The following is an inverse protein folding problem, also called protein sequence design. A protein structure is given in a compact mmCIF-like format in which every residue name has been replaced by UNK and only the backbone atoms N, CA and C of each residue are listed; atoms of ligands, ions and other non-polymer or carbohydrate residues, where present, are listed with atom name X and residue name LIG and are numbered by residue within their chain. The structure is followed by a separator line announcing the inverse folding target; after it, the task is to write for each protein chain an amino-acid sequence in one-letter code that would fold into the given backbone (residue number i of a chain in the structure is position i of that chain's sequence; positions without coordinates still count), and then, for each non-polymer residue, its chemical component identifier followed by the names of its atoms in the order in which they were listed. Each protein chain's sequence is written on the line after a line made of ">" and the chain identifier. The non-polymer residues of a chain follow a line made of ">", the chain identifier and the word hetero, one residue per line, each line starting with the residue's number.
data_IF_790348229539
#
_entry.id   IF_790348229539
#
_cell.length_a   1.000
_cell.length_b   1.000
_cell.length_c   1.000
_cell.angle_alpha   90.00
_cell.angle_beta   90.00
_cell.angle_gamma   90.00
#
_symmetry.space_group_name_H-M   'P 1'
#
loop_
_entity.id
_entity.type
_entity.pdbx_description
1 polymer ?
#
# COMPACT_ATOMS: atom_id res chain seq x y z
N UNK A 1 16.78 -5.56 -10.02
CA UNK A 1 15.18 -6.05 -10.13
C UNK A 1 15.39 -7.10 -8.69
N UNK A 2 14.15 -7.00 -8.15
CA UNK A 2 14.11 -7.75 -7.44
C UNK A 2 12.45 -9.25 -7.77
N UNK A 3 12.53 -10.49 -6.95
CA UNK A 3 11.72 -11.49 -7.81
C UNK A 3 11.82 -12.28 -6.50
N UNK A 4 10.96 -13.26 -6.03
CA UNK A 4 10.69 -14.22 -5.57
C UNK A 4 11.32 -16.01 -6.23
N UNK A 5 11.51 -16.35 -5.36
CA UNK A 5 12.18 -17.91 -5.75
C UNK A 5 11.81 -19.67 -4.59
N UNK A 6 11.38 -20.31 -4.89
CA UNK A 6 11.65 -21.61 -4.35
C UNK A 6 12.91 -22.30 -5.12
N UNK A 7 14.29 -21.86 -5.81
CA UNK A 7 14.66 -22.74 -6.69
C UNK A 7 15.88 -22.55 -5.51
N UNK A 8 16.18 -23.78 -4.80
CA UNK A 8 17.27 -24.07 -3.66
C UNK A 8 18.79 -23.76 -4.44
N UNK A 9 19.00 -23.17 -5.48
CA UNK A 9 21.01 -23.05 -6.00
C UNK A 9 20.80 -21.73 -6.72
N UNK A 10 20.11 -21.04 -6.31
CA UNK A 10 19.91 -19.01 -6.64
C UNK A 10 21.07 -18.29 -5.20
N UNK A 11 21.54 -19.29 -4.85
CA UNK A 11 22.31 -19.00 -3.44
C UNK A 11 22.81 -20.05 -2.53
N UNK A 12 23.86 -20.35 -2.27
CA UNK A 12 24.35 -20.83 -1.10
C UNK A 12 24.05 -20.96 -0.24
N UNK A 13 23.26 -20.46 0.59
CA UNK A 13 22.02 -20.00 1.60
C UNK A 13 21.14 -19.82 1.53
N UNK A 14 20.54 -20.71 0.10
CA UNK A 14 19.08 -21.03 -0.03
C UNK A 14 17.90 -21.90 1.23
N UNK A 15 17.22 -21.54 1.85
CA UNK A 15 16.32 -22.18 2.16
C UNK A 15 14.99 -23.54 1.07
N UNK A 16 14.40 -24.19 1.23
CA UNK A 16 13.04 -24.78 0.94
C UNK A 16 12.22 -23.76 0.31
N UNK A 17 12.20 -23.00 1.29
CA UNK A 17 10.97 -21.55 1.28
C UNK A 17 11.10 -20.87 -0.36
N UNK A 18 9.98 -19.81 0.00
CA UNK A 18 9.84 -18.56 -0.77
C UNK A 18 10.78 -17.85 -0.45
N UNK A 19 11.64 -17.36 -1.06
CA UNK A 19 12.74 -16.39 -1.01
C UNK A 19 12.96 -15.30 -1.81
N UNK A 20 13.36 -14.21 -1.45
CA UNK A 20 13.39 -12.95 -2.21
C UNK A 20 15.07 -12.54 -2.53
N UNK A 21 14.79 -12.44 -4.02
CA UNK A 21 16.89 -12.42 -4.54
C UNK A 21 16.24 -11.40 -5.13
N UNK A 22 17.48 -10.58 -5.17
CA UNK A 22 17.91 -9.16 -6.50
C UNK A 22 18.84 -9.78 -7.25
N UNK A 23 18.80 -9.16 -8.75
CA UNK A 23 19.25 -9.27 -9.97
C UNK A 23 19.84 -8.39 -10.44
N UNK A 24 21.56 -8.25 -10.33
CA UNK A 24 22.24 -6.87 -11.21
C UNK A 24 21.93 -6.83 -12.49
N UNK A 25 20.91 -6.32 -13.24
CA UNK A 25 21.19 -6.74 -14.64
C UNK A 25 22.37 -6.64 -15.39
N UNK A 26 23.18 -5.55 -15.27
CA UNK A 26 24.32 -5.73 -15.77
C UNK A 26 25.37 -6.30 -15.42
N UNK A 27 25.40 -7.48 -14.43
CA UNK A 27 26.51 -8.27 -13.86
C UNK A 27 25.65 -9.70 -14.64
N UNK A 28 24.84 -10.07 -14.16
CA UNK A 28 23.75 -11.12 -13.84
C UNK A 28 23.95 -11.35 -12.53
N UNK A 29 24.41 -11.09 -11.37
CA UNK A 29 24.42 -11.25 -10.03
C UNK A 29 23.60 -11.96 -9.23
N UNK A 30 23.04 -12.92 -8.79
CA UNK A 30 21.84 -12.84 -8.06
C UNK A 30 22.51 -13.05 -6.74
N UNK A 31 21.41 -12.47 -5.79
CA UNK A 31 21.72 -12.17 -4.14
C UNK A 31 20.56 -12.50 -3.39
N UNK A 32 20.25 -13.60 -2.41
CA UNK A 32 19.50 -13.66 -1.39
C UNK A 32 19.26 -12.40 -0.54
N UNK A 33 17.91 -12.04 -0.73
CA UNK A 33 17.71 -10.18 0.06
C UNK A 33 17.04 -10.60 1.48
N UNK A 34 16.29 -11.91 1.33
CA UNK A 34 15.46 -12.41 2.91
C UNK A 34 16.00 -12.75 3.35
N UNK A 35 17.45 -12.11 3.46
CA UNK A 35 18.08 -12.39 5.27
C UNK A 35 18.36 -11.68 6.17
N UNK A 36 18.08 -12.24 7.08
CA UNK A 36 17.93 -11.64 8.60
C UNK A 36 19.34 -10.81 9.20
N UNK A 37 19.08 -9.59 9.85
CA UNK A 37 19.82 -8.23 10.07
C UNK A 37 20.95 -8.68 10.82
N UNK A 38 22.42 -8.28 10.93
CA UNK A 38 23.52 -9.11 11.61
C UNK A 38 24.26 -10.22 11.57
N UNK A 39 23.57 -11.44 11.47
CA UNK A 39 24.03 -12.47 11.55
C UNK A 39 23.74 -12.88 9.75
N UNK A 40 23.02 -12.28 9.00
CA UNK A 40 23.05 -12.54 7.66
C UNK A 40 22.42 -14.05 7.45
N UNK A 41 21.53 -14.93 8.39
CA UNK A 41 20.93 -15.86 8.51
C UNK A 41 19.82 -16.14 7.66
N UNK A 42 19.00 -16.90 6.87
CA UNK A 42 17.77 -16.86 5.85
C UNK A 42 16.65 -16.71 6.56
N UNK A 43 15.96 -16.34 6.05
CA UNK A 43 14.85 -15.86 6.26
C UNK A 43 14.06 -17.59 7.10
N UNK A 44 13.36 -17.73 8.14
CA UNK A 44 12.85 -19.10 8.39
C UNK A 44 11.83 -19.29 8.15
N UNK A 45 10.86 -18.57 7.14
CA UNK A 45 9.80 -18.53 6.46
C UNK A 45 9.90 -17.62 5.20
N UNK A 46 8.39 -18.46 4.94
CA UNK A 46 8.29 -17.76 3.08
C UNK A 46 8.57 -16.77 2.98
N UNK A 47 9.03 -16.23 2.08
CA UNK A 47 8.99 -14.68 1.76
C UNK A 47 8.70 -14.13 0.11
N UNK A 48 8.24 -13.47 0.10
CA UNK A 48 7.32 -13.19 -1.70
C UNK A 48 6.85 -11.75 -1.33
N UNK A 49 6.22 -11.70 -2.88
CA UNK A 49 5.66 -9.94 -3.31
C UNK A 49 6.84 -8.99 -3.08
N UNK A 50 7.94 -9.16 -3.34
CA UNK A 50 9.15 -7.96 -3.74
C UNK A 50 8.98 -6.83 -4.52
N UNK A 51 8.75 -5.56 -3.78
CA UNK A 51 9.36 -4.28 -4.42
C UNK A 51 10.15 -3.77 -4.58
N UNK A 52 10.77 -3.03 -5.41
CA UNK A 52 12.23 -2.58 -5.46
C UNK A 52 12.14 -1.20 -5.39
N UNK A 53 12.57 -0.09 -4.78
CA UNK A 53 12.96 1.36 -5.26
C UNK A 53 13.53 1.69 -6.05
N UNK A 54 13.03 2.37 -7.00
CA UNK A 54 13.92 2.87 -8.78
C UNK A 54 14.78 3.00 -8.77
N UNK A 55 15.98 3.38 -7.76
CA UNK A 55 17.44 3.22 -7.39
C UNK A 55 17.81 2.42 -7.21
N UNK A 56 17.16 1.43 -6.95
CA UNK A 56 17.88 -0.54 -6.72
C UNK A 56 18.23 -0.23 -5.22
N UNK A 57 18.33 0.55 -4.31
CA UNK A 57 18.34 0.57 -3.10
C UNK A 57 18.20 0.19 -1.81
N UNK A 58 16.72 -0.53 -2.12
CA UNK A 58 15.86 -0.91 -1.18
C UNK A 58 14.78 -1.61 -2.18
N UNK A 59 14.32 -3.28 -1.15
CA UNK A 59 13.89 -4.12 -1.57
C UNK A 59 12.26 -3.79 -0.56
N UNK A 60 11.35 -3.64 -0.46
CA UNK A 60 10.27 -4.10 0.47
C UNK A 60 10.08 -5.58 0.02
N UNK A 61 9.23 -6.07 0.96
CA UNK A 61 8.41 -7.44 0.83
C UNK A 61 7.74 -8.29 1.68
N UNK A 62 6.50 -9.31 1.68
CA UNK A 62 5.90 -9.60 2.76
C UNK A 62 7.11 -10.96 3.05
N UNK A 63 6.79 -11.55 4.36
CA UNK A 63 7.52 -12.29 5.43
C UNK A 63 6.87 -12.99 6.25
N UNK A 64 6.60 -14.07 6.27
CA UNK A 64 6.61 -14.50 7.57
C UNK A 64 7.42 -15.44 8.20
N UNK A 65 8.54 -14.84 8.31
CA UNK A 65 10.05 -15.39 8.85
C UNK A 65 10.29 -14.42 10.00
N UNK A 66 10.42 -15.56 11.71
CA UNK A 66 10.48 -14.71 12.35
C UNK A 66 11.39 -14.17 12.90
N UNK A 67 12.34 -14.05 11.82
CA UNK A 67 13.69 -14.24 12.54
C UNK A 67 14.65 -12.91 11.71
N UNK A 68 14.20 -12.12 10.99
CA UNK A 68 14.30 -11.36 9.90
C UNK A 68 14.66 -9.99 10.78
N UNK A 69 14.00 -9.69 11.90
CA UNK A 69 14.43 -8.67 12.99
C UNK A 69 14.04 -9.31 14.31
N UNK A 70 14.85 -8.47 15.29
CA UNK A 70 14.00 -8.80 16.53
C UNK A 70 13.09 -8.42 17.06
N UNK A 71 11.77 -8.94 17.77
CA UNK A 71 10.78 -8.87 18.07
C UNK A 71 9.72 -8.91 17.34
N UNK A 72 9.87 -9.55 16.31
CA UNK A 72 8.33 -10.26 15.82
C UNK A 72 8.36 -11.52 16.02
N UNK A 73 7.22 -11.63 16.66
CA UNK A 73 6.19 -12.85 17.49
C UNK A 73 4.52 -12.95 17.54
N UNK A 74 4.15 -12.31 16.16
CA UNK A 74 3.02 -12.63 15.59
C UNK A 74 2.78 -13.73 15.14
N UNK A 75 3.65 -14.36 14.52
CA UNK A 75 3.48 -15.54 13.28
C UNK A 75 3.11 -15.53 12.39
N UNK A 76 2.72 -14.04 11.60
CA UNK A 76 1.97 -13.69 10.94
C UNK A 76 2.86 -13.07 9.58
N UNK A 77 2.03 -12.99 8.17
CA UNK A 77 3.09 -12.25 7.19
C UNK A 77 3.10 -10.86 7.67
N UNK A 78 4.34 -10.34 7.66
CA UNK A 78 4.66 -8.57 7.56
C UNK A 78 5.32 -8.10 6.61
N UNK A 79 5.78 -7.04 6.34
CA UNK A 79 6.03 -6.36 5.71
C UNK A 79 7.75 -5.74 5.78
N UNK A 80 9.01 -5.87 5.37
CA UNK A 80 9.91 -5.72 5.86
C UNK A 80 10.67 -5.22 4.34
N UNK A 81 11.35 -4.05 5.23
CA UNK A 81 12.56 -3.28 4.13
C UNK A 81 13.88 -3.98 4.18
N UNK A 82 14.48 -4.28 3.43
CA UNK A 82 15.80 -4.12 3.26
C UNK A 82 16.62 -3.01 2.44
N UNK A 83 17.45 -2.70 3.03
CA UNK A 83 18.71 -1.61 2.79
C UNK A 83 19.99 -2.49 2.10
N UNK A 84 20.11 -2.65 0.72
CA UNK A 84 20.71 -3.56 -0.35
C UNK A 84 22.08 -2.68 0.42
N UNK A 85 22.11 -1.29 0.50
CA UNK A 85 23.59 -0.97 0.97
C UNK A 85 23.99 -0.91 1.80
N UNK A 86 23.60 -1.00 3.16
CA UNK A 86 23.92 -1.23 4.45
C UNK A 86 23.71 -2.76 5.00
N UNK A 87 22.68 -3.16 4.39
CA UNK A 87 21.99 -4.79 4.89
C UNK A 87 21.29 -4.68 5.48
N UNK A 88 20.67 -3.43 6.20
CA UNK A 88 19.46 -3.43 7.17
C UNK A 88 18.39 -3.76 7.20
N UNK A 89 17.52 -4.38 8.03
CA UNK A 89 16.42 -4.96 7.76
C UNK A 89 15.13 -3.83 8.75
N UNK A 90 14.23 -3.64 7.81
CA UNK A 90 13.51 -2.99 9.00
C UNK A 90 12.07 -3.69 8.87
N UNK A 91 11.29 -4.13 9.81
CA UNK A 91 9.71 -4.59 9.70
C UNK A 91 9.19 -3.12 9.81
N UNK A 92 8.37 -2.80 8.78
CA UNK A 92 7.21 -1.92 8.25
C UNK A 92 5.73 -1.81 8.96
N UNK A 93 5.65 -2.90 9.10
CA UNK A 93 4.29 -3.48 9.31
C UNK A 93 3.67 -3.53 10.91
N UNK A 94 5.12 -3.14 11.61
CA UNK A 94 4.87 -3.35 13.59
C UNK A 94 4.13 -2.66 13.93
N UNK A 95 3.13 -2.20 14.08
CA UNK A 95 2.21 -1.61 14.31
C UNK A 95 0.47 -2.18 14.97
N UNK A 96 0.51 -3.57 14.53
CA UNK A 96 -1.14 -4.28 14.91
C UNK A 96 -1.11 -5.17 15.72
N UNK A 97 -0.85 -4.65 17.34
CA UNK A 97 -1.46 -5.71 17.65
C UNK A 97 -3.25 -5.12 17.86
N UNK A 98 -3.99 -5.78 16.74
CA UNK A 98 -5.22 -5.35 16.80
C UNK A 98 -5.73 -6.16 18.57
N UNK A 99 -6.65 -5.96 19.08
CA UNK A 99 -7.47 -6.47 20.36
C UNK A 99 -8.07 -7.73 19.68
N UNK A 100 -8.05 -7.72 18.40
CA UNK A 100 -9.08 -9.03 17.44
C UNK A 100 -8.27 -10.22 17.00
N UNK A 101 -6.84 -9.83 16.88
CA UNK A 101 -6.07 -11.18 16.60
C UNK A 101 -4.44 -10.71 16.15
N UNK A 102 -3.51 -11.24 15.86
CA UNK A 102 -2.47 -11.29 15.48
C UNK A 102 -2.73 -10.63 13.60
N UNK A 103 -2.46 -9.38 13.39
CA UNK A 103 -2.84 -8.84 11.91
C UNK A 103 -1.93 -9.31 11.63
N UNK A 104 -1.91 -9.47 9.86
CA UNK A 104 -0.78 -9.25 8.79
C UNK A 104 -0.66 -8.77 7.25
N UNK A 105 0.18 -8.37 7.05
CA UNK A 105 0.47 -7.54 6.23
C UNK A 105 0.65 -8.14 4.54
N UNK A 106 0.57 -7.88 3.58
CA UNK A 106 0.85 -7.95 2.02
C UNK A 106 0.60 -6.79 1.05
N UNK A 107 1.35 -7.03 -0.14
CA UNK A 107 1.22 -6.04 -1.14
C UNK A 107 1.96 -4.78 -0.90
N UNK A 108 3.49 -5.05 -0.62
CA UNK A 108 4.33 -3.71 -0.08
C UNK A 108 4.77 -3.07 -1.80
N UNK A 109 4.43 -1.56 -1.62
CA UNK A 109 4.89 -0.65 -2.71
C UNK A 109 6.12 0.39 -2.21
N UNK A 110 7.11 0.65 -2.82
CA UNK A 110 7.79 1.28 -2.36
C UNK A 110 8.73 2.46 -3.22
N UNK A 111 8.39 3.60 -2.75
CA UNK A 111 9.02 5.07 -2.99
C UNK A 111 10.77 4.80 -3.70
N UNK A 112 10.60 5.91 -4.81
CA UNK A 112 12.13 5.34 -5.14
C UNK A 112 13.42 6.34 -4.43
N UNK A 113 13.23 6.73 -3.57
CA UNK A 113 14.20 7.08 -2.55
C UNK A 113 13.93 6.18 -1.09
N UNK A 114 12.72 5.48 -1.28
CA UNK A 114 12.99 4.29 -0.47
C UNK A 114 12.03 5.09 1.23
N UNK A 115 11.55 6.03 0.76
CA UNK A 115 11.21 6.81 2.31
C UNK A 115 9.58 6.20 2.58
N UNK A 116 8.88 6.21 1.54
CA UNK A 116 7.45 5.64 1.94
C UNK A 116 7.27 4.26 1.51
N UNK A 117 6.16 4.06 2.16
CA UNK A 117 6.06 2.41 1.90
C UNK A 117 4.66 2.31 1.66
N UNK A 118 3.92 2.16 0.70
CA UNK A 118 2.55 1.53 0.89
C UNK A 118 2.42 -0.24 1.34
N UNK A 119 1.52 -0.45 1.85
CA UNK A 119 1.24 -1.99 2.17
C UNK A 119 -0.40 -2.25 2.26
N UNK A 120 -1.23 -3.48 2.47
CA UNK A 120 -2.41 -3.83 2.33
C UNK A 120 -2.19 -4.58 4.36
N UNK A 121 -2.95 -4.17 4.92
CA UNK A 121 -3.29 -4.89 6.42
C UNK A 121 -4.33 -5.11 6.54
N UNK A 122 -4.63 -6.36 7.55
CA UNK A 122 -5.66 -6.83 8.21
C UNK A 122 -5.60 -7.28 9.14
N UNK A 123 -6.58 -6.83 10.54
CA UNK A 123 -6.52 -7.28 11.47
C UNK A 123 -6.39 -8.76 11.92
N UNK A 124 -7.11 -9.47 10.98
CA UNK A 124 -7.64 -10.84 11.15
C UNK A 124 -7.90 -11.45 9.97
N UNK A 125 -7.33 -12.85 9.51
CA UNK A 125 -7.73 -13.68 8.81
C UNK A 125 -9.04 -13.81 8.06
N UNK A 126 -9.42 -12.95 6.92
CA UNK A 126 -10.81 -12.82 6.74
C UNK A 126 -11.36 -11.84 6.73
N UNK A 127 -10.47 -10.54 7.65
CA UNK A 127 -11.11 -9.27 8.03
C UNK A 127 -11.30 -8.54 6.24
N UNK A 128 -11.48 -7.35 6.46
CA UNK A 128 -11.39 -6.28 5.22
C UNK A 128 -10.38 -5.86 5.50
N UNK A 129 -9.33 -5.64 4.24
CA UNK A 129 -7.91 -5.17 4.35
C UNK A 129 -8.14 -3.32 3.66
N UNK A 130 -7.42 -2.83 4.50
CA UNK A 130 -7.05 -1.40 4.91
C UNK A 130 -5.61 -1.00 4.20
N UNK A 131 -5.63 0.33 3.25
CA UNK A 131 -4.38 0.83 2.42
C UNK A 131 -3.75 1.20 3.70
N UNK A 132 -2.09 1.10 4.15
CA UNK A 132 -1.28 2.40 4.80
C UNK A 132 -0.12 2.66 4.56
N UNK A 133 0.08 3.42 4.60
CA UNK A 133 1.41 4.53 4.46
C UNK A 133 2.55 4.17 5.69
N UNK A 134 3.74 3.57 5.18
CA UNK A 134 4.26 4.52 6.45
C UNK A 134 5.86 5.56 6.24
N UNK A 135 5.91 6.57 6.38
CA UNK A 135 6.96 7.69 6.43
C UNK A 135 8.34 6.93 7.03
N UNK A 136 9.02 6.09 6.33
CA UNK A 136 10.19 5.65 7.25
C UNK A 136 11.26 6.85 7.53
N UNK A 137 10.93 8.00 7.43
CA UNK A 137 11.88 9.08 8.05
C UNK A 137 11.26 9.99 9.06
N UNK A 138 10.34 9.70 9.24
CA UNK A 138 9.75 10.42 10.40
C UNK A 138 8.64 9.58 11.33
N UNK A 139 8.72 8.42 11.08
CA UNK A 139 8.01 6.96 11.78
C UNK A 139 6.70 7.10 11.87
N UNK A 140 5.92 8.08 11.06
CA UNK A 140 4.69 8.17 10.95
C UNK A 140 3.51 7.01 10.20
N UNK A 141 2.76 6.82 10.57
CA UNK A 141 1.73 5.69 9.98
C UNK A 141 0.54 7.05 8.95
N UNK A 142 0.11 6.35 7.87
CA UNK A 142 -1.55 7.18 7.42
C UNK A 142 -2.44 5.98 6.74
N UNK A 143 -3.32 6.27 7.46
CA UNK A 143 -4.63 5.27 6.78
C UNK A 143 -5.17 6.04 5.45
N UNK A 144 -5.15 5.00 4.42
CA UNK A 144 -5.57 5.70 3.16
C UNK A 144 -6.93 5.59 2.83
N UNK A 145 -7.54 4.70 3.10
CA UNK A 145 -8.98 4.21 2.82
C UNK A 145 -9.75 4.87 4.02
N UNK A 146 -10.06 6.24 4.18
CA UNK A 146 -10.39 7.20 5.21
C UNK A 146 -11.35 7.72 4.20
N UNK A 147 -12.21 7.82 4.57
CA UNK A 147 -13.85 8.88 4.53
C UNK A 147 -13.87 10.24 4.65
N UNK A 148 -14.36 10.94 3.78
CA UNK A 148 -14.11 12.72 4.08
C UNK A 148 -14.43 13.15 5.30
N UNK A 149 -14.84 12.41 6.17
CA UNK A 149 -15.05 12.36 7.80
C UNK A 149 -13.18 11.98 8.17
N UNK A 150 -12.72 11.42 7.94
CA UNK A 150 -11.81 11.35 8.48
C UNK A 150 -11.58 9.87 9.34
N UNK A 151 -13.03 8.59 8.79
CA UNK A 151 -13.18 7.86 9.74
C UNK A 151 -12.75 6.45 8.58
N UNK A 152 -12.17 5.58 8.86
CA UNK A 152 -11.99 4.08 7.79
C UNK A 152 -13.61 3.88 7.36
N UNK A 153 -12.73 3.20 6.17
CA UNK A 153 -13.98 3.26 4.93
C UNK A 153 -14.74 1.35 5.06
N UNK A 154 -16.16 1.81 4.62
CA UNK A 154 -16.80 0.69 4.93
C UNK A 154 -16.46 -0.69 4.43
N UNK A 155 -15.77 -1.23 3.48
CA UNK A 155 -15.34 -2.39 2.68
C UNK A 155 -13.59 -2.45 2.77
N UNK A 156 -13.17 -3.39 2.03
CA UNK A 156 -11.78 -3.79 1.92
C UNK A 156 -11.22 -2.64 1.09
N UNK A 157 -10.16 -2.39 0.81
CA UNK A 157 -9.34 -1.86 -0.04
C UNK A 157 -8.27 -2.68 0.29
N UNK A 158 -7.23 -2.68 -1.42
CA UNK A 158 -6.30 -3.25 -1.32
C UNK A 158 -5.31 -2.82 -2.38
N UNK A 159 -3.85 -3.52 -2.67
CA UNK A 159 -2.99 -3.56 -3.91
C UNK A 159 -2.62 -1.96 -3.90
N UNK A 160 -1.86 -1.33 -2.51
CA UNK A 160 -1.66 0.16 -2.95
C UNK A 160 -0.37 -0.01 -3.89
N UNK A 161 0.08 1.36 -4.72
CA UNK A 161 1.01 1.44 -5.28
C UNK A 161 1.41 3.03 -5.27
N UNK A 162 2.57 3.21 -4.89
CA UNK A 162 2.93 4.45 -4.75
C UNK A 162 4.03 5.14 -5.81
N UNK A 163 4.25 6.81 -6.31
CA UNK A 163 4.49 7.19 -7.37
C UNK A 163 5.95 7.73 -7.29
N UNK A 164 7.09 7.68 -8.14
CA UNK A 164 8.46 7.18 -8.14
C UNK A 164 8.88 8.45 -7.05
N UNK A 165 8.55 9.34 -7.19
CA UNK A 165 8.23 10.66 -5.79
C UNK A 165 8.01 10.67 -4.95
N UNK A 166 7.02 9.69 -4.82
CA UNK A 166 6.30 9.47 -3.27
C UNK A 166 5.24 10.65 -3.04
N UNK A 167 4.69 11.42 -3.76
CA UNK A 167 3.56 12.06 -3.80
C UNK A 167 2.43 11.54 -4.27
N UNK A 168 2.27 10.51 -4.72
CA UNK A 168 0.70 10.01 -4.86
C UNK A 168 0.92 8.74 -4.60
N UNK A 169 -0.25 7.94 -3.94
CA UNK A 169 -0.69 6.56 -3.75
C UNK A 169 -1.83 6.43 -4.39
N UNK A 170 -1.94 5.30 -5.12
CA UNK A 170 -2.98 4.64 -5.96
C UNK A 170 -3.57 3.33 -4.91
N UNK A 171 -4.73 3.02 -4.81
CA UNK A 171 -4.95 1.64 -4.62
C UNK A 171 -6.63 1.39 -5.02
N UNK A 172 -6.82 0.15 -5.04
CA UNK A 172 -7.89 -0.33 -5.17
C UNK A 172 -9.07 -0.57 -4.01
N UNK A 173 -10.35 0.07 -4.50
CA UNK A 173 -11.39 -0.13 -3.32
C UNK A 173 -12.81 -0.62 -3.29
N UNK A 174 -13.40 -1.39 -2.63
CA UNK A 174 -14.38 -1.89 -2.37
C UNK A 174 -15.32 -0.91 -1.95
N UNK A 175 -15.45 0.01 -1.21
CA UNK A 175 -15.77 1.18 -0.43
C UNK A 175 -16.96 1.70 -1.35
N UNK A 176 -17.65 1.49 -0.68
CA UNK A 176 -18.84 3.32 -1.34
C UNK A 176 -19.08 4.25 -0.65
N UNK A 177 -17.56 4.65 0.45
CA UNK A 177 -18.42 5.50 1.32
C UNK A 177 -16.70 6.52 1.15
N UNK A 178 -15.61 6.29 0.60
CA UNK A 178 -14.58 6.86 0.25
C UNK A 178 -14.94 8.50 0.28
N UNK A 179 -15.33 8.20 -1.21
CA UNK A 179 -16.33 9.79 -1.75
C UNK A 179 -17.67 9.67 -1.80
N UNK A 180 -18.22 10.73 -1.42
CA UNK A 180 -19.92 10.66 -1.23
C UNK A 180 -20.51 10.30 -3.14
N UNK A 181 -19.10 10.86 -4.05
CA UNK A 181 -20.20 10.43 -5.41
C UNK A 181 -19.81 9.15 -5.62
N UNK A 182 -19.33 7.90 -4.87
CA UNK A 182 -19.41 6.55 -5.44
C UNK A 182 -20.51 5.90 -4.80
N UNK A 183 -21.61 5.55 -5.90
CA UNK A 183 -22.52 4.72 -5.57
C UNK A 183 -22.93 3.33 -6.12
N UNK A 184 -21.65 2.93 -6.85
CA UNK A 184 -21.71 2.03 -8.19
C UNK A 184 -21.97 0.51 -7.31
N UNK A 185 -21.13 0.61 -6.15
CA UNK A 185 -20.73 -0.71 -5.65
C UNK A 185 -19.91 -1.95 -6.13
N UNK A 186 -19.11 -1.09 -7.34
CA UNK A 186 -17.92 -1.84 -7.81
C UNK A 186 -16.57 -1.68 -7.17
N UNK A 187 -15.38 -2.18 -7.28
CA UNK A 187 -14.32 -1.82 -6.89
C UNK A 187 -14.22 -0.52 -8.47
N UNK A 188 -13.67 0.76 -7.55
CA UNK A 188 -12.79 1.76 -8.02
C UNK A 188 -11.42 1.81 -7.62
N UNK A 189 -10.62 2.67 -8.33
CA UNK A 189 -9.34 2.89 -8.24
C UNK A 189 -9.10 4.11 -7.84
N UNK A 190 -8.30 4.69 -6.11
CA UNK A 190 -8.15 5.66 -5.68
C UNK A 190 -6.77 6.59 -5.74
N UNK A 191 -6.62 8.04 -5.89
CA UNK A 191 -5.15 8.19 -5.85
C UNK A 191 -5.55 9.46 -4.64
N UNK A 192 -4.61 9.23 -4.03
CA UNK A 192 -4.16 10.10 -2.71
C UNK A 192 -3.01 10.52 -2.40
N UNK A 193 -3.09 11.63 -1.80
CA UNK A 193 -1.76 12.38 -1.37
C UNK A 193 -1.79 12.48 0.33
N UNK A 194 -0.80 12.81 0.65
CA UNK A 194 -0.45 12.97 1.96
C UNK A 194 -0.73 14.44 2.75
N UNK A 195 -0.44 14.21 3.54
CA UNK A 195 -0.73 15.69 3.71
C UNK A 195 0.60 16.35 4.28
N UNK A 196 0.74 17.81 3.88
CA UNK A 196 1.76 17.86 3.55
C UNK A 196 2.64 18.37 5.17
N UNK A 197 3.90 17.37 5.35
CA UNK A 197 4.90 17.25 6.50
C UNK A 197 5.25 18.69 7.53
N UNK A 198 5.37 19.57 6.50
CA UNK A 198 5.72 21.12 7.06
C UNK A 198 4.51 21.85 7.63
N UNK A 199 3.40 21.18 7.59
CA UNK A 199 1.91 21.96 8.40
C UNK A 199 2.32 21.41 9.48
N UNK A 200 2.09 21.92 10.49
CA UNK A 200 1.73 21.75 12.20
C UNK A 200 0.70 21.67 12.47
N UNK A 201 -0.67 22.07 11.27
CA UNK A 201 -1.85 21.74 11.57
C UNK A 201 -2.58 21.36 10.44
N UNK A 202 -2.48 20.09 10.15
CA UNK A 202 -3.55 19.63 9.13
C UNK A 202 -4.57 19.77 9.30
N UNK A 203 -5.26 20.74 9.54
CA UNK A 203 -6.87 20.80 9.46
C UNK A 203 -7.44 21.20 7.83
N UNK A 204 -8.69 20.91 8.19
CA UNK A 204 -9.46 21.24 6.55
C UNK A 204 -10.42 22.24 7.33
N UNK A 205 -10.46 23.65 6.66
CA UNK A 205 -11.74 24.74 6.93
C UNK A 205 -13.05 24.00 6.45
N UNK A 206 -13.95 24.38 7.23
CA UNK A 206 -14.48 24.77 8.29
C UNK A 206 -15.47 24.33 9.51
N UNK A 207 -15.66 25.40 10.51
CA UNK A 207 -17.11 25.55 11.49
C UNK A 207 -17.86 24.23 12.46
N UNK A 208 -16.67 24.28 13.22
CA UNK A 208 -17.44 24.38 14.73
C UNK A 208 -18.30 23.23 15.15
N UNK A 209 -18.31 22.99 16.72
CA UNK A 209 -17.36 23.07 17.83
C UNK A 209 -16.91 21.63 18.47
N UNK A 210 -16.17 21.25 19.28
CA UNK A 210 -15.16 20.01 19.38
C UNK A 210 -16.22 18.86 19.96
N UNK A 211 -16.12 17.62 19.42
CA UNK A 211 -15.62 16.69 20.00
C UNK A 211 -14.63 15.62 19.55
N UNK A 212 -13.76 15.54 20.32
CA UNK A 212 -12.98 14.97 20.29
C UNK A 212 -13.24 13.13 20.07
N UNK A 213 -13.34 12.98 18.91
CA UNK A 213 -13.30 11.23 18.29
C UNK A 213 -12.52 10.82 19.54
N UNK A 214 -12.55 10.22 20.30
CA UNK A 214 -11.66 8.95 20.92
C UNK A 214 -11.74 7.69 20.21
N UNK A 215 -10.95 7.29 19.76
CA UNK A 215 -11.12 5.78 19.51
C UNK A 215 -11.71 4.83 20.71
N UNK A 216 -13.43 4.35 21.16
CA UNK A 216 -13.92 3.45 21.80
C UNK A 216 -13.69 2.92 21.28
N UNK A 217 -13.25 1.68 22.22
CA UNK A 217 -13.14 1.26 23.44
C UNK A 217 -12.52 -0.71 23.56
N UNK A 218 -11.52 -0.55 24.16
CA UNK A 218 -11.36 -1.08 25.30
C UNK A 218 -10.61 -2.84 25.25
N UNK A 219 -9.74 -3.02 26.33
CA UNK A 219 -8.41 -2.39 27.58
C UNK A 219 -7.65 -3.32 27.58
N UNK A 220 -6.66 -2.70 28.29
CA UNK A 220 -5.63 -3.26 29.10
C UNK A 220 -4.57 -3.84 28.43
N UNK A 221 -2.98 -3.53 27.96
CA UNK A 221 -1.58 -3.47 28.03
C UNK A 221 -0.85 -2.34 27.67
N UNK A 222 0.44 -2.00 29.28
CA UNK A 222 1.53 -1.97 28.83
C UNK A 222 2.24 -1.10 27.36
N UNK A 223 3.27 0.04 28.24
CA UNK A 223 3.94 0.82 27.04
C UNK A 223 4.87 0.15 26.15
N UNK A 224 4.50 0.49 24.68
CA UNK A 224 4.90 0.59 23.73
C UNK A 224 5.12 1.77 23.06
N UNK A 225 6.31 2.18 22.46
CA UNK A 225 5.60 3.62 21.81
C UNK A 225 4.91 3.72 20.98
N UNK A 226 3.83 4.47 20.76
CA UNK A 226 2.68 4.71 20.28
C UNK A 226 3.23 5.55 19.06
N UNK A 227 3.51 4.73 17.89
CA UNK A 227 3.31 5.54 16.32
C UNK A 227 1.92 5.97 16.17
N UNK A 228 2.17 7.54 15.86
CA UNK A 228 0.52 8.44 15.66
C UNK A 228 0.26 8.02 14.31
N UNK A 229 -0.92 7.31 14.36
CA UNK A 229 -1.72 6.74 13.03
C UNK A 229 -2.10 8.30 12.81
N UNK A 230 -1.86 8.68 11.40
CA UNK A 230 -3.29 10.29 11.24
C UNK A 230 -3.94 9.71 10.48
N UNK A 231 -5.33 10.25 10.31
CA UNK A 231 -6.67 10.06 9.33
C UNK A 231 -6.24 11.13 8.74
N UNK A 232 -5.91 10.83 7.24
CA UNK A 232 -5.73 11.79 6.11
C UNK A 232 -7.03 12.24 5.40
N UNK A 233 -7.25 13.23 5.35
CA UNK A 233 -8.67 13.85 4.20
C UNK A 233 -7.95 14.09 2.93
N UNK A 234 -8.17 12.49 2.04
CA UNK A 234 -7.86 12.75 0.50
C UNK A 234 -8.94 13.49 -0.13
N UNK A 235 -7.95 14.13 -0.95
CA UNK A 235 -8.61 15.11 -2.01
C UNK A 235 -8.24 14.30 -3.44
N UNK A 236 -9.68 13.87 -3.43
CA UNK A 236 -9.72 12.50 -5.15
C UNK A 236 -9.90 13.76 -5.71
N UNK A 237 -9.00 14.23 -7.29
CA UNK A 237 -9.23 14.74 -8.51
C UNK A 237 -9.74 13.88 -9.42
N UNK A 238 -11.18 13.76 -9.55
CA UNK A 238 -12.01 13.15 -10.94
C UNK A 238 -11.35 13.99 -12.03
N UNK A 239 -10.45 13.45 -12.92
CA UNK A 239 -10.23 13.96 -14.39
C UNK A 239 -11.03 13.42 -15.30
N UNK A 240 -12.52 14.43 -15.44
CA UNK A 240 -12.97 13.54 -16.59
C UNK A 240 -12.69 14.13 -18.46
N UNK A 241 -12.15 12.97 -18.05
CA UNK A 241 -11.63 12.51 -19.62
C UNK A 241 -12.79 12.98 -20.29
N UNK A 242 -12.82 14.20 -21.18
CA UNK A 242 -13.78 14.59 -21.88
C UNK A 242 -13.03 13.64 -23.43
N UNK A 243 -13.65 12.47 -24.22
CA UNK A 243 -13.65 12.19 -25.33
C UNK A 243 -13.98 13.01 -26.26
N UNK A 244 -13.23 14.11 -26.34
CA UNK A 244 -13.63 15.20 -27.99
C UNK A 244 -13.49 13.62 -29.53
N UNK A 245 -14.91 13.30 -29.47
CA UNK A 245 -15.04 12.87 -30.69
C UNK A 245 -15.09 14.13 -31.94
N UNK A 246 -13.65 14.71 -32.31
CA UNK A 246 -14.02 15.16 -33.85
C UNK A 246 -13.46 14.45 -35.09
N UNK A 247 -14.65 14.58 -35.65
CA UNK A 247 -14.57 13.87 -36.80
C UNK A 247 -15.91 13.31 -37.77
N UNK A 248 -15.81 14.32 -38.47
CA UNK A 248 -17.22 14.12 -38.99
C UNK A 248 -17.66 13.20 -40.18
N UNK A 249 -18.66 12.94 -40.52
CA UNK A 249 -19.54 13.23 -42.24
C UNK A 249 -20.69 13.02 -42.28
N UNK A 250 -20.64 14.08 -43.34
CA UNK A 250 -22.59 14.21 -43.00
C UNK A 250 -23.97 13.29 -43.32
N UNK A 251 -24.81 13.66 -43.37
CA UNK A 251 -25.92 12.74 -43.60
C UNK A 251 -26.50 12.46 -44.97
N UNK A 252 -26.78 11.17 -45.44
CA UNK A 252 -27.32 10.33 -46.35
C UNK A 252 -28.67 10.70 -46.59
N UNK A 253 -29.07 11.78 -47.43
CA UNK A 253 -30.25 11.66 -48.24
C UNK A 253 -30.55 10.11 -49.23
N UNK A 254 -32.07 9.30 -48.18
CA UNK A 254 -32.62 8.58 -49.05
C UNK A 254 -33.34 9.16 -49.86
N UNK A 255 -33.71 9.46 -51.17
CA UNK A 255 -34.57 9.78 -52.46
C UNK A 255 -35.52 8.24 -52.27
N UNK A 256 -36.80 9.41 -52.06
CA UNK A 256 -37.81 8.29 -52.46
C UNK A 256 -38.98 9.08 -53.10
N UNK A 257 -39.14 9.25 -54.15
CA UNK A 257 -40.17 9.32 -55.28
C UNK A 257 -40.49 8.08 -56.37
N UNK A 258 -41.94 7.87 -56.46
CA UNK A 258 -42.96 8.51 -57.03
C UNK A 258 -43.99 7.47 -56.62
N UNK A 259 -45.54 7.32 -56.26
CA UNK A 259 -46.29 8.65 -57.42
C UNK A 259 -47.61 8.42 -56.85
N UNK A 260 -48.34 9.79 -57.46
CA UNK A 260 -49.90 10.13 -57.46
C UNK A 260 -50.61 9.12 -58.17
N UNK A 261 -51.82 9.20 -57.66
CA UNK A 261 -53.12 9.39 -58.85
C UNK A 261 -54.60 9.20 -57.90
N UNK A 262 -55.06 10.06 -58.19
CA UNK A 262 -57.06 9.68 -57.88
C UNK A 262 -57.19 10.13 -56.22
#
# INVERSE_FOLDING_TARGET
>A
MAFASRASNLSSNDGSGWDIFTKNLNTGKVTLASIAQGNGTPANGDSYEPAMSANGRYVAFTSTASNLVSGDVNGQADIFVKDLTTGKVEMISHAWASDTGPGYSDHAAISSDGRYVAFTHFDVKGSDGDVYVVDRVTDVQYLLNTTDSGDGSNKESKYPDVSVDGGLFAFVSYSTDLVSGDTNKKADIFVATLPDSTDPDPTPTQIRPPTQIRPTRSSVMRATTVFPVRAVTITFSVSAATTRYGGGRAPIRSKAGMATTA
#
